data_IF_129577470060
#
_entry.id   IF_129577470060
#
_cell.length_a   1.000
_cell.length_b   1.000
_cell.length_c   1.000
_cell.angle_alpha   90.00
_cell.angle_beta   90.00
_cell.angle_gamma   90.00
#
_symmetry.space_group_name_H-M   'P 1'
#
loop_
_entity.id
_entity.type
_entity.pdbx_description
1 polymer ?
#
# COMPACT_ATOMS: atom_id res chain seq x y z
N UNK A 1 -24.90 -11.47 -13.72
CA UNK A 1 -24.91 -10.33 -12.53
C UNK A 1 -23.95 -11.12 -11.88
N UNK A 2 -22.70 -10.12 -11.53
CA UNK A 2 -21.02 -10.67 -10.95
C UNK A 2 -22.50 -10.33 -9.16
N UNK A 3 -21.68 -11.62 -8.40
CA UNK A 3 -21.61 -11.57 -7.27
C UNK A 3 -21.40 -10.62 -5.95
N UNK A 4 -21.70 -10.42 -5.02
CA UNK A 4 -21.32 -9.58 -3.93
C UNK A 4 -19.62 -9.39 -4.22
N UNK A 5 -19.37 -8.43 -3.48
CA UNK A 5 -17.38 -8.27 -3.22
C UNK A 5 -17.20 -9.49 -1.67
N UNK A 6 -16.21 -9.44 -1.94
CA UNK A 6 -16.05 -10.22 -1.20
C UNK A 6 -14.57 -9.88 -0.67
N UNK A 7 -13.52 -10.32 0.44
CA UNK A 7 -12.07 -10.36 0.30
C UNK A 7 -12.02 -11.56 0.72
N UNK A 8 -11.10 -12.28 -0.05
CA UNK A 8 -9.75 -13.51 0.01
C UNK A 8 -9.47 -13.71 1.57
N UNK A 9 -9.54 -14.53 2.24
CA UNK A 9 -9.31 -14.79 3.25
C UNK A 9 -7.88 -15.39 3.48
N UNK A 10 -7.77 -15.67 2.43
CA UNK A 10 -5.80 -16.38 2.31
C UNK A 10 -5.58 -15.09 2.10
N UNK A 11 -5.48 -14.75 0.79
CA UNK A 11 -4.58 -13.54 0.79
C UNK A 11 -4.56 -12.24 1.57
N UNK A 12 -5.96 -12.02 2.61
CA UNK A 12 -5.90 -11.27 3.37
C UNK A 12 -4.76 -11.05 4.58
N UNK A 13 -4.92 -12.32 4.60
CA UNK A 13 -4.09 -13.48 5.83
C UNK A 13 -2.44 -13.23 5.54
N UNK A 14 -2.19 -13.34 4.31
CA UNK A 14 -0.98 -13.83 3.94
C UNK A 14 -0.17 -12.04 3.70
N UNK A 15 -1.21 -11.50 3.09
CA UNK A 15 -0.38 -10.16 2.75
C UNK A 15 -0.36 -8.76 3.74
N UNK A 16 -1.62 -8.89 4.96
CA UNK A 16 -1.77 -8.05 5.91
C UNK A 16 -1.08 -8.20 7.19
N UNK A 17 -0.39 -6.83 7.73
CA UNK A 17 -0.27 -7.57 9.30
C UNK A 17 -1.22 -7.84 10.02
N UNK A 18 -0.66 -9.33 10.64
CA UNK A 18 -1.50 -9.83 11.66
C UNK A 18 -2.58 -8.91 12.70
N UNK A 19 -1.71 -7.76 13.00
CA UNK A 19 -2.72 -6.98 13.49
C UNK A 19 -4.34 -6.48 13.21
N UNK A 20 -4.17 -6.48 11.85
CA UNK A 20 -5.53 -6.07 11.33
C UNK A 20 -6.04 -8.00 10.78
N UNK A 21 -5.79 -8.83 10.96
CA UNK A 21 -6.28 -10.09 10.56
C UNK A 21 -7.98 -10.29 10.78
N UNK A 22 -7.96 -9.74 11.90
CA UNK A 22 -9.47 -9.81 12.65
C UNK A 22 -10.21 -8.72 12.20
N UNK A 23 -10.08 -7.54 11.43
CA UNK A 23 -10.37 -6.44 11.11
C UNK A 23 -11.12 -7.25 9.49
N UNK A 24 -10.63 -8.17 9.01
CA UNK A 24 -11.06 -8.69 7.38
C UNK A 24 -12.85 -8.63 7.46
N UNK A 25 -13.73 -8.90 8.43
CA UNK A 25 -15.07 -9.22 8.25
C UNK A 25 -15.82 -7.77 8.55
N UNK A 26 -15.00 -6.51 9.49
CA UNK A 26 -15.70 -5.58 9.38
C UNK A 26 -15.45 -4.76 8.33
N UNK A 27 -14.43 -4.81 7.39
CA UNK A 27 -13.49 -4.47 6.07
C UNK A 27 -14.60 -4.60 5.23
N UNK A 28 -14.53 -5.94 5.11
CA UNK A 28 -15.44 -6.85 3.97
C UNK A 28 -17.19 -5.97 3.75
N UNK A 29 -17.61 -6.01 5.54
CA UNK A 29 -19.43 -5.31 5.13
C UNK A 29 -18.94 -3.67 4.46
N UNK A 30 -17.92 -3.07 5.04
CA UNK A 30 -17.89 -1.00 4.67
C UNK A 30 -17.50 -1.43 3.03
N UNK A 31 -16.60 -2.25 2.07
CA UNK A 31 -16.55 -2.68 1.35
C UNK A 31 -17.80 -2.92 0.61
N UNK A 32 -18.38 -3.99 0.97
CA UNK A 32 -19.65 -4.21 0.38
C UNK A 32 -20.54 -2.79 0.15
N UNK A 33 -20.81 -2.38 1.19
CA UNK A 33 -21.70 -1.16 1.53
C UNK A 33 -21.16 0.15 0.59
N UNK A 34 -20.06 0.56 0.57
CA UNK A 34 -19.57 1.17 -0.17
C UNK A 34 -19.79 0.94 -2.35
N UNK A 35 -19.27 -0.37 -1.93
CA UNK A 35 -19.56 -0.52 -3.60
C UNK A 35 -21.29 -0.84 -3.91
N UNK A 36 -22.32 -0.34 -3.32
CA UNK A 36 -23.79 0.01 -3.63
C UNK A 36 -23.69 1.29 -4.10
N UNK A 37 -22.88 2.24 -4.00
CA UNK A 37 -22.66 3.51 -4.44
C UNK A 37 -22.78 3.74 -5.93
N UNK A 38 -23.20 4.51 -6.91
CA UNK A 38 -23.32 4.28 -8.18
C UNK A 38 -21.41 3.99 -8.98
N UNK A 39 -20.69 5.38 -7.79
CA UNK A 39 -19.06 5.28 -8.13
C UNK A 39 -18.25 3.95 -7.67
N UNK A 40 -18.66 2.97 -6.37
CA UNK A 40 -18.55 2.25 -5.95
C UNK A 40 -18.81 1.01 -7.13
N UNK A 41 -20.07 0.90 -7.66
CA UNK A 41 -19.99 -0.42 -8.16
C UNK A 41 -19.52 -0.01 -9.66
N UNK A 42 -19.10 1.07 -9.92
CA UNK A 42 -17.66 1.75 -11.38
C UNK A 42 -16.61 1.09 -11.02
N UNK A 43 -16.37 1.39 -9.51
CA UNK A 43 -14.81 1.05 -9.56
C UNK A 43 -14.51 -0.70 -9.24
N UNK A 44 -16.15 -0.98 -8.45
CA UNK A 44 -15.97 -2.68 -8.89
C UNK A 44 -15.56 -3.48 -9.66
N UNK A 45 -16.29 -2.92 -11.08
CA UNK A 45 -16.27 -3.50 -12.11
C UNK A 45 -14.35 -3.77 -12.81
N UNK A 46 -13.93 -2.89 -12.48
CA UNK A 46 -12.16 -2.26 -12.52
C UNK A 46 -11.60 -3.27 -11.57
N UNK A 47 -11.89 -3.01 -10.46
CA UNK A 47 -11.51 -3.97 -9.09
C UNK A 47 -11.03 -5.60 -9.46
N UNK A 48 -12.12 -6.21 -10.34
CA UNK A 48 -12.37 -7.29 -10.19
C UNK A 48 -11.22 -8.22 -11.70
N UNK A 49 -10.97 -7.21 -12.09
CA UNK A 49 -10.32 -7.14 -13.35
C UNK A 49 -8.36 -7.29 -12.96
N UNK A 50 -7.71 -8.73 -13.87
CA UNK A 50 -6.45 -8.70 -13.45
C UNK A 50 -5.80 -7.42 -14.58
N UNK A 51 -5.14 -6.42 -14.32
CA UNK A 51 -4.79 -5.06 -15.06
C UNK A 51 -6.10 -4.03 -15.60
N UNK A 52 -6.96 -4.23 -14.10
CA UNK A 52 -7.85 -3.37 -14.46
C UNK A 52 -7.44 -2.00 -13.57
N UNK A 53 -7.90 -0.97 -14.81
CA UNK A 53 -7.39 0.51 -15.00
C UNK A 53 -8.68 1.42 -14.57
N UNK A 54 -8.56 2.66 -13.95
CA UNK A 54 -9.81 4.08 -13.72
C UNK A 54 -8.79 4.85 -14.68
N UNK A 55 -9.23 5.66 -15.96
CA UNK A 55 -8.64 6.83 -16.45
C UNK A 55 -8.98 8.05 -15.78
N UNK A 56 -8.55 8.67 -14.99
CA UNK A 56 -8.63 9.93 -14.38
C UNK A 56 -7.82 11.35 -14.68
N UNK A 57 -8.66 12.49 -14.55
CA UNK A 57 -7.97 13.31 -14.53
C UNK A 57 -8.30 14.57 -13.32
N UNK A 58 -7.54 15.92 -13.41
CA UNK A 58 -7.94 16.89 -12.28
C UNK A 58 -9.36 17.08 -11.66
N UNK A 59 -9.56 17.07 -10.51
CA UNK A 59 -10.77 16.42 -10.01
C UNK A 59 -11.63 15.57 -10.07
N UNK A 60 -11.38 14.38 -10.85
CA UNK A 60 -12.03 13.34 -10.92
C UNK A 60 -11.48 12.44 -9.16
N UNK A 61 -12.18 11.23 -8.88
CA UNK A 61 -12.09 10.66 -7.81
C UNK A 61 -11.13 10.13 -7.69
N UNK A 62 -9.87 9.84 -7.18
CA UNK A 62 -9.14 8.45 -6.98
C UNK A 62 -9.57 7.12 -6.61
N UNK A 63 -9.24 6.37 -7.14
CA UNK A 63 -9.90 4.69 -7.21
C UNK A 63 -9.59 3.89 -6.15
N UNK A 64 -9.18 4.40 -4.72
CA UNK A 64 -9.01 4.09 -3.72
C UNK A 64 -10.43 3.72 -2.41
N UNK A 65 -10.12 2.62 -2.47
CA UNK A 65 -11.33 2.34 -1.01
C UNK A 65 -10.32 1.90 0.16
N UNK A 66 -10.50 3.54 0.45
CA UNK A 66 -9.78 3.41 2.12
C UNK A 66 -10.33 3.46 3.24
N UNK A 67 -10.40 2.28 4.50
CA UNK A 67 -10.70 2.66 5.76
C UNK A 67 -9.69 2.82 6.81
N UNK A 68 -10.19 3.48 7.56
CA UNK A 68 -9.55 4.03 8.71
C UNK A 68 -9.87 3.03 10.11
N UNK A 69 -9.59 1.98 10.84
CA UNK A 69 -9.78 1.39 11.80
C UNK A 69 -8.94 1.97 13.05
N UNK A 70 -9.68 2.17 14.58
CA UNK A 70 -9.01 2.77 15.59
C UNK A 70 -8.83 1.43 16.98
N UNK A 71 -8.37 1.80 17.65
CA UNK A 71 -7.90 0.79 19.10
C UNK A 71 -9.24 0.89 19.95
N UNK A 72 -10.31 1.78 19.60
CA UNK A 72 -11.32 2.38 20.44
C UNK A 72 -12.57 1.46 19.63
N UNK A 73 -12.28 0.64 18.75
CA UNK A 73 -13.67 -0.07 18.08
C UNK A 73 -14.18 1.03 16.64
N UNK A 74 -13.94 2.32 16.67
CA UNK A 74 -14.31 3.44 15.71
C UNK A 74 -13.49 3.05 14.59
N UNK A 75 -14.40 2.60 13.49
CA UNK A 75 -13.83 2.81 12.33
C UNK A 75 -15.00 3.47 10.87
N UNK A 76 -14.27 3.59 9.96
CA UNK A 76 -15.11 4.51 8.75
C UNK A 76 -13.99 4.48 7.59
N UNK A 77 -15.22 4.80 6.11
CA UNK A 77 -14.40 4.84 5.05
C UNK A 77 -14.17 6.32 5.28
N UNK A 78 -13.09 6.31 4.59
CA UNK A 78 -12.76 7.85 4.40
C UNK A 78 -13.37 8.75 3.26
N UNK A 79 -13.29 9.36 3.13
CA UNK A 79 -14.19 10.41 1.97
C UNK A 79 -12.95 10.42 0.86
N UNK A 80 -13.44 10.12 -0.50
CA UNK A 80 -12.68 9.79 -1.37
C UNK A 80 -11.94 11.41 -1.62
N UNK A 81 -10.22 11.51 -1.93
CA UNK A 81 -9.66 11.99 -2.55
C UNK A 81 -10.00 12.34 -4.04
N UNK A 82 -9.64 13.57 -4.27
CA UNK A 82 -9.89 13.68 -6.03
C UNK A 82 -8.29 14.46 -5.98
N UNK A 83 -8.42 13.83 -7.51
CA UNK A 83 -6.97 14.18 -8.14
C UNK A 83 -6.65 15.81 -8.08
N UNK A 84 -5.86 15.98 -7.68
CA UNK A 84 -4.90 17.47 -8.01
C UNK A 84 -3.67 17.08 -8.90
N UNK A 85 -3.76 18.52 -9.61
CA UNK A 85 -2.20 18.79 -10.69
C UNK A 85 -1.29 18.46 -9.93
N UNK A 86 -0.16 17.33 -10.46
CA UNK A 86 0.90 17.08 -10.07
C UNK A 86 0.49 15.65 -8.92
N UNK A 87 -0.19 14.64 -8.62
CA UNK A 87 -0.27 14.28 -7.95
C UNK A 87 -0.13 13.03 -8.41
N UNK A 88 1.15 12.28 -7.52
CA UNK A 88 2.78 11.13 -8.12
C UNK A 88 1.98 9.95 -7.52
N UNK A 89 1.93 9.52 -8.91
CA UNK A 89 1.25 7.87 -8.75
C UNK A 89 2.72 7.44 -9.44
N UNK A 90 2.82 6.11 -8.78
CA UNK A 90 3.84 4.86 -9.36
C UNK A 90 2.84 3.91 -10.13
N UNK A 91 3.04 4.42 -11.40
CA UNK A 91 2.92 3.61 -12.55
C UNK A 91 3.50 2.56 -13.04
N UNK A 92 3.19 1.15 -13.28
CA UNK A 92 4.44 0.77 -13.95
C UNK A 92 3.78 0.94 -15.69
N UNK A 93 4.37 1.20 -15.87
CA UNK A 93 4.21 2.30 -17.52
C UNK A 93 3.85 0.60 -18.48
N UNK A 94 2.93 0.81 -18.38
CA UNK A 94 1.84 -0.08 -19.54
C UNK A 94 1.76 0.65 -21.05
N UNK A 95 1.90 1.19 -21.98
CA UNK A 95 2.11 1.93 -22.65
C UNK A 95 0.66 1.02 -23.87
N UNK A 96 0.76 0.13 -23.40
CA UNK A 96 -0.72 -0.95 -24.53
C UNK A 96 -1.43 -0.93 -23.21
N UNK A 97 -2.99 -0.67 -23.39
CA UNK A 97 -4.17 -0.99 -22.90
C UNK A 97 -5.37 -1.07 -23.85
N UNK A 98 -6.14 -2.58 -23.03
CA UNK A 98 -6.82 -3.06 -24.47
C UNK A 98 -8.03 -2.37 -24.76
N UNK A 99 -7.91 -0.90 -24.12
CA UNK A 99 -8.87 -0.15 -25.02
C UNK A 99 -8.28 0.35 -26.04
N UNK A 100 -6.73 0.47 -26.54
CA UNK A 100 -6.26 1.43 -27.90
C UNK A 100 -6.12 2.57 -27.78
N UNK A 101 -6.18 2.75 -26.96
CA UNK A 101 -6.55 4.99 -26.44
C UNK A 101 -5.52 5.09 -25.59
N UNK A 102 -4.68 5.88 -26.54
CA UNK A 102 -2.98 6.21 -25.97
C UNK A 102 -3.86 6.97 -24.70
N UNK A 103 -2.67 7.82 -23.69
CA UNK A 103 -3.06 7.91 -22.96
C UNK A 103 -3.24 9.82 -22.78
N UNK A 104 -4.15 10.62 -22.68
CA UNK A 104 -3.75 12.04 -22.67
C UNK A 104 -3.24 12.79 -21.78
N UNK A 105 -3.22 13.69 -22.23
CA UNK A 105 -2.24 14.93 -21.35
C UNK A 105 -3.04 15.02 -20.21
N UNK A 106 -2.32 15.05 -18.79
CA UNK A 106 -3.11 15.66 -18.00
C UNK A 106 -3.99 14.48 -17.35
N UNK A 107 -4.24 12.87 -17.65
CA UNK A 107 -4.64 11.96 -17.48
C UNK A 107 -3.96 11.09 -16.43
N UNK A 108 -4.06 10.33 -15.47
CA UNK A 108 -3.53 9.04 -14.16
C UNK A 108 -4.55 8.20 -15.66
N UNK A 109 -3.64 7.24 -15.08
CA UNK A 109 -4.28 5.68 -15.26
C UNK A 109 -3.88 4.80 -14.00
N UNK A 110 -4.73 4.74 -13.25
CA UNK A 110 -4.93 3.88 -11.68
C UNK A 110 -5.30 2.42 -11.65
N UNK A 111 -4.67 1.74 -11.43
CA UNK A 111 -5.50 0.24 -10.92
C UNK A 111 -6.39 1.18 -9.53
N UNK A 112 -7.17 0.09 -9.20
CA UNK A 112 -8.23 0.50 -7.94
C UNK A 112 -7.20 0.04 -6.72
N UNK A 113 -7.05 0.57 -5.69
CA UNK A 113 -6.55 0.26 -4.46
C UNK A 113 -7.82 -0.25 -3.65
N UNK A 114 -7.61 -1.09 -2.61
CA UNK A 114 -7.37 -1.23 -1.38
C UNK A 114 -6.76 -0.75 -0.19
N UNK A 115 -6.85 -0.02 0.87
CA UNK A 115 -6.45 0.64 1.88
C UNK A 115 -6.87 0.90 3.32
N UNK A 116 -6.20 0.18 3.80
CA UNK A 116 -6.30 0.18 5.76
C UNK A 116 -5.84 0.87 6.51
N UNK A 117 -6.22 1.64 7.29
CA UNK A 117 -5.35 2.21 8.19
C UNK A 117 -5.46 1.96 9.44
N UNK A 118 -4.62 1.73 10.22
CA UNK A 118 -4.48 1.10 12.05
C UNK A 118 -4.37 1.91 12.75
N UNK A 119 -5.33 2.97 13.58
CA UNK A 119 -4.36 3.93 14.13
C UNK A 119 -4.48 3.32 16.09
N UNK A 120 -3.47 2.89 16.59
CA UNK A 120 -3.50 2.45 18.18
C UNK A 120 -3.08 3.42 18.96
N UNK A 121 -2.08 4.52 18.69
CA UNK A 121 -1.55 5.26 19.40
C UNK A 121 -2.20 6.46 20.14
N UNK A 122 -2.55 6.96 20.95
CA UNK A 122 -3.84 7.71 22.00
C UNK A 122 -3.38 9.09 21.44
N UNK A 123 -2.00 9.28 21.20
CA UNK A 123 -1.51 10.91 20.68
C UNK A 123 -2.67 11.10 19.21
N UNK A 124 -1.76 10.23 18.17
CA UNK A 124 -2.27 10.11 16.84
C UNK A 124 -3.78 10.15 17.00
N UNK A 125 -4.49 9.42 18.13
CA UNK A 125 -6.29 9.28 17.83
C UNK A 125 -6.74 11.07 18.59
N UNK A 126 -5.97 11.41 19.22
CA UNK A 126 -6.35 12.91 19.83
C UNK A 126 -5.68 13.89 18.85
N UNK A 127 -4.98 13.87 18.03
CA UNK A 127 -5.05 14.69 16.90
C UNK A 127 -6.22 14.90 15.70
N UNK A 128 -6.69 13.36 15.75
CA UNK A 128 -7.04 13.20 14.60
C UNK A 128 -8.83 13.84 14.95
N UNK A 129 -9.17 13.66 16.26
CA UNK A 129 -9.91 14.79 16.75
C UNK A 129 -10.37 16.11 16.94
N UNK A 130 -9.40 16.41 16.99
CA UNK A 130 -8.71 18.05 16.56
C UNK A 130 -8.67 18.45 14.85
N UNK A 131 -8.64 17.72 14.57
CA UNK A 131 -8.39 17.51 12.88
C UNK A 131 -6.97 18.71 12.81
N UNK A 132 -6.40 17.70 13.65
CA UNK A 132 -4.78 18.50 13.87
C UNK A 132 -3.44 17.90 12.90
N UNK A 133 -3.65 18.13 11.54
CA UNK A 133 -2.49 17.86 10.71
C UNK A 133 -1.26 18.08 10.94
N UNK A 134 -1.11 18.74 11.74
CA UNK A 134 0.56 19.39 11.93
C UNK A 134 1.11 19.20 13.28
N UNK A 135 0.31 17.61 13.65
CA UNK A 135 0.88 17.17 15.00
C UNK A 135 2.72 17.12 14.44
N UNK A 136 3.48 17.08 15.52
CA UNK A 136 4.58 16.58 15.73
C UNK A 136 4.71 15.53 16.64
N UNK A 137 5.87 14.55 15.45
CA UNK A 137 5.72 13.11 15.98
C UNK A 137 5.88 12.82 17.53
N UNK A 138 5.95 14.19 18.55
CA UNK A 138 6.70 13.75 19.99
C UNK A 138 5.26 13.62 20.61
N UNK A 139 5.41 12.46 20.85
CA UNK A 139 4.62 11.71 21.80
C UNK A 139 3.57 10.62 21.17
N UNK A 140 4.00 10.43 20.13
CA UNK A 140 3.55 9.26 19.30
C UNK A 140 4.80 7.86 19.90
N UNK A 141 4.23 7.24 20.19
CA UNK A 141 4.94 5.83 20.65
C UNK A 141 5.16 4.68 20.28
N UNK A 142 3.51 4.81 19.04
CA UNK A 142 3.59 3.13 17.97
C UNK A 142 2.86 4.17 16.77
N UNK A 143 3.76 4.03 15.87
CA UNK A 143 3.51 4.24 14.80
C UNK A 143 2.14 3.35 14.17
N UNK A 144 1.01 4.24 13.63
CA UNK A 144 0.13 3.69 12.67
C UNK A 144 0.51 2.70 11.88
N UNK A 145 -0.32 2.19 11.54
CA UNK A 145 0.23 0.36 10.78
C UNK A 145 -0.81 0.79 9.22
N UNK A 146 -0.21 0.77 8.05
CA UNK A 146 -1.17 1.15 7.05
C UNK A 146 -0.70 -0.16 6.19
N UNK A 147 -1.88 -0.22 5.18
CA UNK A 147 -1.94 -1.55 4.58
C UNK A 147 -2.46 -1.26 3.33
N UNK A 148 -1.97 -1.26 2.02
CA UNK A 148 -2.56 -1.01 0.42
C UNK A 148 -2.01 -2.33 -0.54
N UNK A 149 -3.30 -2.32 -0.96
CA UNK A 149 -2.50 -3.32 -2.24
C UNK A 149 -3.81 -3.01 -3.49
N UNK A 150 -3.40 -3.52 -4.70
CA UNK A 150 -4.38 -3.34 -6.10
C UNK A 150 -5.69 -4.21 -5.50
N UNK A 151 -6.82 -3.86 -5.53
CA UNK A 151 -8.13 -3.98 -5.47
C UNK A 151 -8.29 -6.20 -5.67
N UNK A 152 -7.85 -6.00 -6.82
CA UNK A 152 -7.93 -7.25 -7.73
C UNK A 152 -7.14 -8.71 -6.82
N UNK A 153 -6.26 -8.44 -6.01
CA UNK A 153 -5.34 -9.34 -5.02
C UNK A 153 -6.43 -9.78 -4.21
N UNK A 154 -7.22 -8.96 -3.78
CA UNK A 154 -7.81 -9.42 -2.48
C UNK A 154 -9.29 -9.65 -2.97
N UNK A 155 -9.69 -9.08 -4.12
CA UNK A 155 -11.35 -9.46 -4.33
C UNK A 155 -11.37 -10.41 -5.58
N UNK A 156 -10.47 -10.55 -6.24
CA UNK A 156 -10.21 -11.83 -7.84
C UNK A 156 -8.90 -12.81 -7.71
N UNK A 157 -8.15 -12.65 -6.87
CA UNK A 157 -6.95 -12.89 -6.77
C UNK A 157 -6.72 -14.05 -7.99
N UNK A 158 -6.05 -14.21 -8.32
CA UNK A 158 -5.14 -15.16 -9.22
C UNK A 158 -4.38 -15.98 -8.80
N UNK A 159 -4.30 -17.43 -8.16
CA UNK A 159 -3.08 -18.19 -7.90
C UNK A 159 -3.52 -18.13 -6.48
N UNK A 160 -2.27 -18.73 -5.54
CA UNK A 160 -1.95 -19.23 -4.55
C UNK A 160 -1.35 -18.67 -3.70
N UNK A 161 -1.38 -17.96 -2.61
CA UNK A 161 -0.27 -17.10 -1.51
C UNK A 161 1.21 -17.35 -1.49
N UNK A 162 1.31 -19.07 -1.67
CA UNK A 162 2.15 -20.05 -1.14
C UNK A 162 3.25 -19.95 -2.23
N UNK A 163 2.59 -19.81 -3.65
CA UNK A 163 3.19 -20.21 -4.58
C UNK A 163 3.25 -18.83 -5.38
N UNK A 164 2.99 -17.56 -4.87
CA UNK A 164 3.10 -16.49 -5.44
C UNK A 164 4.53 -15.67 -5.09
N UNK A 165 5.23 -15.06 -5.96
CA UNK A 165 5.97 -13.70 -5.28
C UNK A 165 5.15 -12.27 -5.71
N UNK A 166 5.56 -11.55 -3.79
CA UNK A 166 4.80 -10.30 -3.91
C UNK A 166 5.94 -9.40 -3.73
N UNK A 167 5.71 -8.64 -4.67
CA UNK A 167 6.32 -7.01 -4.56
C UNK A 167 5.77 -6.26 -3.92
N UNK A 168 6.49 -4.93 -2.77
CA UNK A 168 6.22 -4.67 -1.73
C UNK A 168 6.92 -3.45 -1.72
N UNK A 169 5.91 -2.56 -1.12
CA UNK A 169 7.09 -1.26 -0.43
C UNK A 169 6.33 -1.12 1.03
N UNK A 170 7.65 -0.69 1.60
CA UNK A 170 7.51 -0.39 3.19
C UNK A 170 8.02 0.97 2.64
N UNK A 171 7.06 2.12 3.49
CA UNK A 171 6.91 3.55 3.76
C UNK A 171 7.35 3.88 4.93
N UNK A 172 7.72 4.72 5.70
CA UNK A 172 7.65 4.77 6.69
C UNK A 172 8.04 6.69 7.21
N UNK A 173 7.71 7.47 8.03
CA UNK A 173 8.07 8.73 8.34
C UNK A 173 7.21 9.02 8.92
N UNK A 174 6.32 11.26 8.89
CA UNK A 174 5.89 11.88 9.70
C UNK A 174 5.18 12.80 9.05
N UNK A 175 4.04 13.34 9.62
CA UNK A 175 3.57 14.29 9.37
C UNK A 175 3.23 13.99 7.83
N UNK A 176 3.54 15.22 7.37
CA UNK A 176 3.16 15.76 6.01
C UNK A 176 3.80 14.88 4.89
N UNK A 177 4.48 13.53 5.17
CA UNK A 177 5.08 12.79 4.34
C UNK A 177 3.83 11.44 3.70
N UNK A 178 3.19 11.48 5.20
CA UNK A 178 1.91 10.50 5.04
C UNK A 178 1.23 10.37 3.92
N UNK A 179 0.74 9.54 3.22
CA UNK A 179 1.22 8.47 3.53
C UNK A 179 2.66 7.40 2.17
N UNK A 180 2.63 8.42 1.43
CA UNK A 180 3.79 7.81 0.25
C UNK A 180 4.66 8.63 0.14
N UNK A 181 5.07 9.94 0.78
CA UNK A 181 6.45 10.93 0.81
C UNK A 181 7.21 10.22 1.76
N UNK A 182 6.86 9.73 2.65
CA UNK A 182 8.15 9.20 3.82
C UNK A 182 9.54 8.39 2.98
N UNK A 183 10.21 7.65 3.81
CA UNK A 183 11.20 6.85 2.98
C UNK A 183 10.76 5.34 2.84
N UNK A 184 11.55 5.21 1.88
CA UNK A 184 10.76 3.72 1.54
C UNK A 184 11.73 2.76 1.05
N UNK A 185 11.22 1.49 1.16
CA UNK A 185 12.76 0.57 0.99
C UNK A 185 11.16 -0.58 -0.26
N UNK A 186 11.71 -0.81 -1.70
CA UNK A 186 11.34 -2.26 -2.48
C UNK A 186 11.70 -3.28 -2.00
N UNK A 187 11.17 -4.33 -2.03
CA UNK A 187 11.24 -5.36 -1.91
C UNK A 187 10.52 -6.69 -2.83
N UNK A 188 11.16 -8.16 -2.71
CA UNK A 188 10.70 -9.14 -3.29
C UNK A 188 9.87 -10.22 -2.08
N UNK A 189 9.35 -11.32 -1.96
CA UNK A 189 9.07 -12.02 -1.24
C UNK A 189 8.07 -13.49 -1.15
N UNK A 190 8.60 -14.43 -1.00
CA UNK A 190 7.24 -15.58 -1.10
C UNK A 190 6.59 -15.93 0.23
N UNK A 191 7.16 -15.24 1.72
CA UNK A 191 6.79 -15.12 2.69
C UNK A 191 5.47 -14.94 2.91
N UNK A 192 4.93 -15.00 4.10
CA UNK A 192 3.43 -14.48 4.16
C UNK A 192 4.24 -12.85 5.39
N UNK A 193 3.52 -11.82 5.37
CA UNK A 193 3.79 -10.27 5.72
C UNK A 193 4.27 -10.57 7.07
N UNK A 194 3.20 -11.77 7.75
CA UNK A 194 3.88 -11.82 9.43
C UNK A 194 5.78 -12.37 9.77
N UNK A 195 5.78 -13.51 8.44
CA UNK A 195 7.60 -13.67 8.40
C UNK A 195 8.20 -12.61 7.62
N UNK A 196 7.88 -12.24 6.71
CA UNK A 196 8.82 -11.36 6.06
C UNK A 196 9.23 -9.83 6.79
N UNK A 197 8.17 -9.35 7.47
CA UNK A 197 8.14 -7.89 8.65
C UNK A 197 8.99 -8.86 9.54
N UNK A 198 8.78 -9.69 10.67
CA UNK A 198 9.44 -10.09 11.67
C UNK A 198 10.77 -10.26 10.92
N UNK A 199 11.06 -11.06 9.78
CA UNK A 199 12.60 -10.57 9.51
C UNK A 199 13.45 -9.66 9.59
N UNK A 200 12.55 -8.54 8.83
CA UNK A 200 12.90 -7.15 9.15
C UNK A 200 13.41 -6.04 10.09
N UNK A 201 12.22 -6.65 11.22
CA UNK A 201 12.76 -6.32 12.35
C UNK A 201 13.94 -6.92 13.39
N UNK A 202 13.72 -7.96 13.27
CA UNK A 202 14.98 -8.83 13.55
C UNK A 202 16.02 -8.64 13.42
N UNK A 203 16.55 -8.28 12.05
CA UNK A 203 17.73 -7.71 11.30
C UNK A 203 17.93 -6.20 11.49
N UNK A 204 16.89 -5.53 11.66
CA UNK A 204 16.76 -4.20 12.33
C UNK A 204 17.68 -3.97 13.56
N UNK A 205 16.72 -4.73 15.02
CA UNK A 205 17.11 -5.12 16.20
C UNK A 205 18.78 -5.45 16.17
N UNK A 206 19.10 -6.24 15.65
CA UNK A 206 20.58 -6.97 15.53
C UNK A 206 21.31 -5.98 15.12
N UNK A 207 21.26 -4.76 14.24
CA UNK A 207 22.90 -4.09 13.87
C UNK A 207 22.79 -4.21 12.09
N UNK A 208 21.90 -4.73 11.69
CA UNK A 208 21.87 -4.68 10.08
C UNK A 208 22.70 -3.59 9.49
N UNK A 209 23.52 -3.60 8.87
CA UNK A 209 23.87 -2.20 8.09
C UNK A 209 23.21 -1.95 6.63
N UNK A 210 22.34 -2.56 6.38
CA UNK A 210 21.46 -2.37 4.90
C UNK A 210 20.81 -0.79 5.51
N UNK A 211 20.73 -0.10 4.20
CA UNK A 211 20.40 1.67 4.32
C UNK A 211 18.67 1.52 5.07
N UNK A 212 18.07 0.69 4.74
CA UNK A 212 16.64 0.29 5.18
C UNK A 212 16.28 0.16 6.52
N UNK A 213 17.32 -0.59 7.18
CA UNK A 213 17.33 -1.33 8.42
C UNK A 213 17.90 -0.16 9.56
N UNK A 214 19.35 0.57 8.82
CA UNK A 214 19.67 1.22 9.68
C UNK A 214 18.91 2.70 10.03
N UNK A 215 18.19 3.79 8.62
CA UNK A 215 17.45 4.19 8.94
C UNK A 215 15.78 4.14 9.27
N UNK A 216 15.63 2.93 9.13
CA UNK A 216 14.11 2.62 9.80
C UNK A 216 14.41 2.55 11.61
N UNK A 217 15.75 2.05 12.14
CA UNK A 217 15.93 1.82 13.55
C UNK A 217 16.37 3.46 14.04
N UNK A 218 17.07 4.52 13.38
CA UNK A 218 17.48 5.94 13.45
C UNK A 218 16.48 6.84 13.66
N UNK A 219 15.28 6.74 12.54
CA UNK A 219 14.31 6.98 12.78
C UNK A 219 13.31 6.80 14.11
N UNK A 220 12.98 5.17 14.38
CA UNK A 220 12.07 4.87 15.36
C UNK A 220 12.78 5.24 16.70
N UNK A 221 14.05 5.25 16.72
CA UNK A 221 15.05 5.52 18.18
C UNK A 221 14.48 7.07 18.47
N UNK A 222 14.94 7.77 17.33
CA UNK A 222 14.73 9.55 17.62
C UNK A 222 13.02 10.22 17.60
N UNK A 223 12.37 8.79 17.67
CA UNK A 223 10.43 9.03 17.15
C UNK A 223 9.99 9.86 16.64
N UNK A 224 10.75 9.61 14.91
CA UNK A 224 10.09 10.69 13.78
C UNK A 224 9.72 9.36 12.74
N UNK A 225 9.10 8.41 13.74
CA UNK A 225 7.67 7.84 12.64
C UNK A 225 6.56 7.94 13.12
N UNK A 226 5.04 8.06 12.48
CA UNK A 226 4.07 8.79 13.14
C UNK A 226 3.66 7.14 12.29
N UNK A 227 4.10 6.43 10.97
CA UNK A 227 3.40 5.21 10.64
C UNK A 227 4.39 4.55 9.72
N UNK A 228 3.92 3.38 9.16
CA UNK A 228 4.67 2.58 8.50
C UNK A 228 3.60 2.03 7.78
N UNK A 229 3.46 1.91 6.13
CA UNK A 229 2.80 1.68 5.47
C UNK A 229 3.24 0.50 4.86
N UNK A 230 2.62 -0.72 4.75
CA UNK A 230 2.62 -1.84 3.61
C UNK A 230 2.35 -2.08 2.60
N UNK A 231 2.67 -1.56 1.52
CA UNK A 231 1.98 -1.36 0.14
C UNK A 231 2.82 -2.81 -0.57
N UNK A 232 1.60 -3.37 -1.10
CA UNK A 232 1.88 -4.20 -2.05
C UNK A 232 1.54 -3.91 -3.21
N UNK A 233 2.32 -4.04 -4.24
CA UNK A 233 2.48 -3.24 -5.25
C UNK A 233 2.01 -4.19 -6.42
N UNK A 234 2.25 -5.47 -6.97
CA UNK A 234 2.16 -6.69 -7.61
C UNK A 234 2.25 -7.97 -6.81
N UNK A 235 1.69 -8.84 -7.49
CA UNK A 235 1.99 -10.60 -7.01
C UNK A 235 1.70 -11.19 -8.89
N UNK A 236 2.74 -11.86 -8.51
CA UNK A 236 2.86 -12.85 -9.89
C UNK A 236 3.24 -14.33 -9.28
N UNK A 237 3.40 -15.68 -10.10
CA UNK A 237 3.71 -17.15 -10.02
C UNK A 237 5.11 -17.02 -11.19
N UNK A 238 5.38 -15.80 -11.51
CA UNK A 238 6.66 -15.93 -12.52
C UNK A 238 7.51 -14.69 -12.09
N UNK A 239 8.83 -15.10 -11.69
CA UNK A 239 10.25 -14.82 -10.84
C UNK A 239 10.23 -13.87 -11.90
N UNK A 240 10.80 -14.44 -13.19
CA UNK A 240 11.38 -13.41 -13.68
C UNK A 240 10.73 -11.95 -14.20
N UNK A 241 9.44 -11.94 -14.39
CA UNK A 241 8.68 -10.75 -14.95
C UNK A 241 8.68 -10.04 -13.58
N UNK A 242 8.79 -10.46 -12.01
CA UNK A 242 8.57 -9.70 -11.18
C UNK A 242 10.08 -9.07 -10.86
N UNK A 243 11.57 -9.53 -11.03
CA UNK A 243 12.94 -8.81 -10.91
C UNK A 243 12.70 -7.87 -11.94
N UNK A 244 11.87 -7.89 -13.40
CA UNK A 244 12.18 -7.12 -14.01
C UNK A 244 11.47 -5.65 -13.65
N UNK A 245 9.82 -6.05 -13.03
CA UNK A 245 9.27 -5.02 -12.50
C UNK A 245 9.79 -4.34 -11.05
N UNK A 246 10.94 -5.05 -10.46
CA UNK A 246 11.50 -4.61 -9.27
C UNK A 246 12.74 -3.46 -9.60
N UNK A 247 13.46 -4.34 -10.74
CA UNK A 247 14.40 -3.29 -11.05
C UNK A 247 13.98 -2.06 -11.86
N UNK A 248 13.15 -2.52 -12.89
CA UNK A 248 12.11 -0.94 -13.31
C UNK A 248 11.75 0.01 -12.36
N UNK A 249 11.14 -0.30 -11.51
CA UNK A 249 10.41 0.40 -10.56
C UNK A 249 11.99 1.18 -9.86
N UNK A 250 12.79 0.77 -9.02
CA UNK A 250 14.07 1.15 -7.60
C UNK A 250 14.76 2.13 -9.15
N UNK A 251 14.92 1.64 -10.23
CA UNK A 251 15.61 2.47 -11.39
C UNK A 251 15.21 3.28 -11.28
N UNK A 252 13.95 3.49 -11.78
CA UNK A 252 12.73 4.91 -11.90
C UNK A 252 12.66 5.94 -10.59
N UNK A 253 12.83 4.98 -9.52
CA UNK A 253 13.40 5.87 -8.30
C UNK A 253 15.07 5.95 -7.96
N UNK A 254 15.77 6.07 -8.69
CA UNK A 254 17.28 5.70 -8.78
C UNK A 254 17.71 6.97 -8.01
N UNK A 255 17.16 8.03 -8.53
CA UNK A 255 17.88 9.77 -7.96
C UNK A 255 16.89 9.94 -6.88
N UNK A 256 15.96 9.40 -6.08
CA UNK A 256 14.91 9.84 -5.19
C UNK A 256 15.70 9.29 -3.93
N UNK A 257 15.87 10.54 -3.49
CA UNK A 257 17.06 10.53 -2.02
C UNK A 257 16.10 9.81 -0.56
N UNK A 258 14.93 9.59 -0.80
CA UNK A 258 14.49 8.92 0.58
C UNK A 258 14.17 7.06 0.21
N UNK A 259 14.67 7.12 -1.24
CA UNK A 259 14.53 5.41 -1.35
C UNK A 259 15.75 4.70 -0.65
N UNK A 260 15.82 3.35 -0.30
CA UNK A 260 16.39 2.66 0.79
C UNK A 260 16.84 1.57 0.76
N UNK A 261 16.28 0.85 -0.71
CA UNK A 261 17.13 0.76 -1.99
C UNK A 261 18.96 0.54 -2.14
N UNK A 262 19.92 -0.81 -1.80
CA UNK A 262 20.85 -0.35 -1.63
C UNK A 262 22.02 -0.53 -3.29
N UNK A 263 20.92 -1.43 -4.05
CA UNK A 263 21.25 -2.23 -5.25
C UNK A 263 19.61 -1.89 -6.03
N UNK A 264 19.96 -2.21 -7.58
CA UNK A 264 19.51 -2.01 -8.51
C UNK A 264 17.64 -2.66 -8.49
N UNK A 265 17.81 -3.59 -7.50
CA UNK A 265 17.23 -4.62 -7.13
C UNK A 265 17.01 -6.03 -8.29
N UNK A 266 16.21 -6.55 -8.71
CA UNK A 266 16.19 -7.75 -9.57
C UNK A 266 17.20 -8.83 -9.22
N UNK A 267 17.96 -9.62 -9.98
CA UNK A 267 18.97 -10.97 -9.98
C UNK A 267 20.18 -10.77 -9.02
N UNK A 268 20.46 -9.33 -8.80
CA UNK A 268 21.76 -9.10 -8.54
C UNK A 268 21.13 -8.72 -6.54
N UNK A 269 19.66 -9.09 -6.29
CA UNK A 269 19.67 -8.93 -4.60
C UNK A 269 19.32 -10.11 -4.01
N UNK A 270 19.94 -11.32 -5.25
CA UNK A 270 19.71 -12.75 -4.65
C UNK A 270 20.75 -13.22 -4.36
N UNK A 271 22.44 -13.08 -4.31
CA UNK A 271 23.20 -13.10 -3.99
C UNK A 271 23.51 -13.74 -2.65
#
# INVERSE_FOLDING_TARGET
MAGPVSIDKAWWEHLTPTSMHRLRGEFEQRLRTWCETDYGKFWLNSAREPGGVIRIKAGDVVPDFHMVAMRNGLNFVVPQERMREGHRNVSIGIDEYRSGKPQQAGELILSPVIRLDLVTDLALMAAARRFDINMPSAGVTEPSILFSAPAHILIAPNGWPKKSFVLYQHIFGEGGSYPVDGYFYVGITTRSWKTRWAEHRRAMRKGSNLLFHRKLREELEAKRVTYIHHKVMAVTTDAEALYEAEEALVRGHWEDTRRLNMIPGGRAGYR
#
